data_IF_016122393520
#
_entry.id   IF_016122393520
#
_cell.length_a   1.000
_cell.length_b   1.000
_cell.length_c   1.000
_cell.angle_alpha   90.00
_cell.angle_beta   90.00
_cell.angle_gamma   90.00
#
_symmetry.space_group_name_H-M   'P 1'
#
loop_
_entity.id
_entity.type
_entity.pdbx_description
1 polymer ?
#
# COMPACT_ATOMS: atom_id res chain seq x y z
N UNK A 1 34.86 -60.51 12.13
CA UNK A 1 35.37 -59.53 11.16
C UNK A 1 35.47 -58.42 11.77
N UNK A 2 35.93 -58.35 13.18
CA UNK A 2 35.62 -56.99 13.98
C UNK A 2 36.63 -56.07 14.49
N UNK A 3 37.59 -56.57 13.86
CA UNK A 3 39.28 -55.76 14.34
C UNK A 3 39.73 -54.57 13.49
N UNK A 4 38.96 -54.67 12.33
CA UNK A 4 39.33 -53.97 11.07
C UNK A 4 38.30 -52.42 11.31
N UNK A 5 37.17 -52.72 12.13
CA UNK A 5 36.24 -51.59 12.54
C UNK A 5 36.66 -50.88 13.59
N UNK A 6 37.77 -51.26 14.47
CA UNK A 6 38.06 -50.94 15.48
C UNK A 6 39.36 -49.88 14.90
N UNK A 7 39.42 -50.44 14.60
CA UNK A 7 41.30 -49.55 14.14
C UNK A 7 41.11 -48.38 13.10
N UNK A 8 39.88 -48.18 12.83
CA UNK A 8 39.59 -46.96 11.60
C UNK A 8 38.61 -45.97 12.47
N UNK A 9 38.38 -46.24 14.00
CA UNK A 9 37.89 -45.67 14.83
C UNK A 9 38.66 -45.20 15.50
N UNK A 10 39.89 -45.22 15.99
CA UNK A 10 40.93 -44.60 17.01
C UNK A 10 41.54 -44.05 16.03
N UNK A 11 42.24 -44.12 14.30
CA UNK A 11 42.96 -42.99 13.75
C UNK A 11 42.25 -41.82 13.57
N UNK A 12 40.93 -42.03 13.24
CA UNK A 12 40.46 -40.84 12.60
C UNK A 12 40.49 -39.04 13.59
N UNK A 13 41.16 -40.01 14.98
CA UNK A 13 40.56 -38.70 16.06
C UNK A 13 42.14 -37.86 16.47
N UNK A 14 43.27 -38.36 15.89
CA UNK A 14 44.65 -38.11 16.15
C UNK A 14 44.87 -37.12 14.98
N UNK A 15 44.23 -37.21 13.71
CA UNK A 15 44.97 -35.99 12.67
C UNK A 15 43.94 -34.93 13.22
N UNK A 16 42.67 -34.94 13.70
CA UNK A 16 41.78 -34.14 13.93
C UNK A 16 42.36 -32.76 14.91
N UNK A 17 42.82 -33.64 15.91
CA UNK A 17 43.91 -32.92 16.88
C UNK A 17 44.93 -32.07 16.57
N UNK A 18 45.48 -32.48 15.97
CA UNK A 18 46.85 -31.96 15.16
C UNK A 18 46.11 -30.52 14.08
N UNK A 19 45.71 -31.02 13.31
CA UNK A 19 45.26 -29.62 12.43
C UNK A 19 44.64 -28.19 13.57
N UNK A 20 43.66 -28.91 14.60
CA UNK A 20 43.29 -28.24 16.07
C UNK A 20 44.71 -26.86 16.38
N UNK A 21 45.67 -27.96 16.39
CA UNK A 21 46.59 -26.79 17.25
C UNK A 21 47.41 -26.20 16.96
N UNK A 22 47.19 -26.69 15.55
CA UNK A 22 48.19 -26.10 14.21
C UNK A 22 47.42 -24.70 13.98
N UNK A 23 45.99 -24.79 14.02
CA UNK A 23 45.23 -23.69 13.81
C UNK A 23 45.20 -22.67 15.18
N UNK A 24 45.25 -22.85 16.42
CA UNK A 24 45.43 -22.24 17.39
C UNK A 24 46.87 -21.98 17.39
N UNK A 25 48.06 -22.04 17.15
CA UNK A 25 49.49 -21.53 17.69
C UNK A 25 49.10 -20.34 16.44
N UNK A 26 48.75 -20.93 14.90
CA UNK A 26 48.43 -19.68 14.23
C UNK A 26 47.63 -18.35 14.24
N UNK A 27 46.41 -18.90 15.05
CA UNK A 27 45.41 -17.82 15.47
C UNK A 27 46.73 -17.30 16.65
N UNK A 28 47.07 -17.67 17.46
CA UNK A 28 47.93 -16.93 18.73
C UNK A 28 48.93 -15.91 17.73
N UNK A 29 49.15 -16.56 16.79
CA UNK A 29 50.70 -15.78 15.95
C UNK A 29 50.04 -14.85 15.66
N UNK A 30 48.79 -14.45 15.16
CA UNK A 30 48.21 -13.58 14.41
C UNK A 30 47.32 -12.77 14.54
N UNK A 31 46.84 -13.67 16.44
CA UNK A 31 45.33 -12.84 16.61
C UNK A 31 45.43 -11.01 16.47
N UNK A 32 46.65 -10.55 16.56
CA UNK A 32 46.20 -9.09 16.82
C UNK A 32 45.30 -8.50 15.48
N UNK A 33 46.12 -9.10 14.08
CA UNK A 33 46.00 -8.64 12.90
C UNK A 33 44.83 -9.27 12.28
N UNK A 34 44.37 -10.56 12.69
CA UNK A 34 42.91 -11.08 12.41
C UNK A 34 41.76 -10.69 13.51
N UNK A 35 42.21 -9.86 14.61
CA UNK A 35 41.49 -9.30 15.38
C UNK A 35 40.80 -8.13 14.76
N UNK A 36 41.90 -7.48 14.19
CA UNK A 36 41.48 -6.09 13.41
C UNK A 36 40.96 -6.23 11.58
N UNK A 37 41.11 -7.65 11.20
CA UNK A 37 40.19 -7.79 10.10
C UNK A 37 38.84 -8.05 10.18
N UNK A 38 38.87 -8.48 11.38
CA UNK A 38 37.38 -9.41 12.11
C UNK A 38 36.46 -8.19 12.30
N UNK A 39 36.88 -7.06 13.52
CA UNK A 39 36.46 -5.81 13.33
C UNK A 39 36.77 -4.79 12.48
N UNK A 40 37.53 -4.90 11.11
CA UNK A 40 36.98 -4.12 10.01
C UNK A 40 35.83 -4.73 8.92
N UNK A 41 35.45 -5.49 9.23
CA UNK A 41 34.44 -6.23 8.35
C UNK A 41 33.78 -6.23 9.39
N UNK A 42 33.17 -6.47 10.77
CA UNK A 42 31.91 -5.55 11.30
C UNK A 42 31.53 -4.45 11.45
N UNK A 43 32.67 -3.81 11.36
CA UNK A 43 32.21 -2.03 10.51
C UNK A 43 31.68 -1.99 9.58
N UNK A 44 32.03 -2.86 8.27
CA UNK A 44 31.28 -2.64 6.92
C UNK A 44 30.46 -3.45 6.97
N UNK A 45 29.89 -4.57 7.41
CA UNK A 45 28.55 -4.60 7.72
C UNK A 45 27.60 -3.90 8.55
N UNK A 46 28.25 -3.64 9.69
CA UNK A 46 27.48 -2.47 10.62
C UNK A 46 26.91 -0.86 9.84
N UNK A 47 28.05 -0.58 8.87
CA UNK A 47 28.05 0.27 8.13
C UNK A 47 26.66 0.23 6.85
N UNK A 48 27.01 -0.90 6.66
CA UNK A 48 26.28 -1.07 5.61
C UNK A 48 24.69 -1.55 5.63
N UNK A 49 24.21 -2.12 6.85
CA UNK A 49 23.25 -2.48 7.58
C UNK A 49 22.67 -1.00 8.18
N UNK A 50 23.69 -0.13 8.65
CA UNK A 50 23.00 1.39 9.27
C UNK A 50 22.70 2.22 7.32
N UNK A 51 22.86 2.06 6.81
CA UNK A 51 23.02 2.68 5.48
C UNK A 51 21.84 2.27 4.60
N UNK A 52 21.18 0.95 4.65
CA UNK A 52 20.06 0.34 4.12
C UNK A 52 19.01 0.63 4.99
N UNK A 53 19.05 0.93 6.29
CA UNK A 53 18.34 1.45 7.09
C UNK A 53 17.74 2.49 7.35
N UNK A 54 18.89 3.61 6.75
CA UNK A 54 18.51 4.73 6.60
C UNK A 54 17.79 5.15 5.28
N UNK A 55 17.98 4.18 4.10
CA UNK A 55 17.32 4.13 2.71
C UNK A 55 16.02 4.25 3.41
N UNK A 56 15.69 2.11 3.85
CA UNK A 56 14.16 2.20 3.99
C UNK A 56 13.54 2.92 5.20
N UNK A 57 14.14 4.06 5.86
CA UNK A 57 13.38 5.05 6.55
C UNK A 57 12.94 6.37 5.88
N UNK A 58 13.69 6.45 5.11
CA UNK A 58 13.90 8.01 3.70
C UNK A 58 12.80 7.11 2.78
N UNK A 59 12.61 5.74 2.94
CA UNK A 59 11.48 5.61 1.69
C UNK A 59 9.80 5.53 2.46
N UNK A 60 9.83 5.03 3.44
CA UNK A 60 8.97 4.75 4.35
C UNK A 60 8.19 6.62 4.88
N UNK A 61 8.90 7.32 5.02
CA UNK A 61 8.40 8.64 5.15
C UNK A 61 8.03 9.10 3.92
N UNK A 62 8.70 8.48 2.92
CA UNK A 62 7.82 9.32 1.33
C UNK A 62 6.69 8.77 1.05
N UNK A 63 6.23 7.15 1.56
CA UNK A 63 4.65 6.74 1.85
C UNK A 63 4.35 7.47 2.70
N UNK A 64 4.71 7.51 3.66
CA UNK A 64 3.89 8.23 4.40
C UNK A 64 3.32 9.57 4.41
N UNK A 65 3.92 10.48 3.94
CA UNK A 65 3.72 11.49 3.44
C UNK A 65 2.76 11.61 2.07
N UNK A 66 2.99 10.22 1.37
CA UNK A 66 1.76 10.13 0.53
C UNK A 66 0.44 9.70 0.38
N UNK A 67 0.34 8.88 1.39
CA UNK A 67 -0.69 7.99 2.37
C UNK A 67 -1.29 9.52 3.35
N UNK A 68 -0.67 10.49 4.04
CA UNK A 68 -1.52 11.71 4.02
C UNK A 68 -2.02 12.15 3.16
N UNK A 69 -1.36 12.63 2.23
CA UNK A 69 -1.66 13.35 1.14
C UNK A 69 -3.02 12.81 0.58
N UNK A 70 -2.49 11.25 -0.52
CA UNK A 70 -3.89 10.95 -0.68
C UNK A 70 -5.20 11.05 0.26
N UNK A 71 -5.82 10.87 1.57
CA UNK A 71 -6.52 11.53 2.42
C UNK A 71 -6.82 12.84 2.75
N UNK A 72 -6.30 13.86 1.89
CA UNK A 72 -6.55 15.51 2.06
C UNK A 72 -6.94 15.78 0.43
N UNK A 73 -6.42 15.52 -0.79
CA UNK A 73 -7.12 15.49 -2.01
C UNK A 73 -5.81 15.27 -3.43
N UNK A 74 -6.26 16.07 -4.62
CA UNK A 74 -5.01 16.09 -5.46
C UNK A 74 -4.26 17.04 -5.21
N UNK A 75 -4.49 17.81 -5.28
CA UNK A 75 -3.66 18.90 -4.74
C UNK A 75 -2.71 18.92 -3.96
N UNK A 76 -2.71 17.88 -2.58
CA UNK A 76 -1.41 17.40 -1.71
C UNK A 76 -0.86 16.31 -2.48
N UNK A 77 -1.26 15.50 -3.23
CA UNK A 77 -0.95 14.66 -3.98
C UNK A 77 0.21 14.87 -4.97
N UNK A 78 0.04 16.44 -5.62
CA UNK A 78 0.74 17.04 -6.42
C UNK A 78 1.33 17.27 -6.06
N UNK A 79 1.78 17.69 -4.80
CA UNK A 79 2.37 18.89 -4.24
C UNK A 79 3.75 17.50 -3.73
N UNK A 80 3.11 16.06 -3.07
CA UNK A 80 3.98 15.00 -3.00
C UNK A 80 4.74 14.67 -3.89
N UNK A 81 4.19 14.92 -5.46
CA UNK A 81 4.72 13.92 -6.46
C UNK A 81 6.13 15.08 -6.67
N UNK A 82 6.10 16.41 -6.75
CA UNK A 82 7.01 17.56 -6.86
C UNK A 82 7.96 16.90 -5.74
N UNK A 83 7.79 17.15 -4.72
CA UNK A 83 8.67 16.85 -3.53
C UNK A 83 9.25 15.84 -3.61
N UNK A 84 9.22 14.88 -4.05
CA UNK A 84 9.26 13.02 -4.22
C UNK A 84 9.94 13.10 -5.70
N UNK A 85 10.19 13.74 -6.77
CA UNK A 85 10.49 13.64 -8.07
C UNK A 85 11.94 12.69 -8.22
N UNK A 86 12.96 12.96 -7.39
CA UNK A 86 13.65 11.85 -6.92
C UNK A 86 13.41 10.42 -6.82
N UNK A 87 12.29 10.05 -6.35
CA UNK A 87 11.29 8.58 -6.31
C UNK A 87 10.33 8.64 -7.56
N UNK A 88 10.99 7.66 -8.69
CA UNK A 88 10.20 8.08 -10.08
C UNK A 88 8.63 6.99 -9.63
N UNK A 89 8.74 5.87 -8.67
CA UNK A 89 7.66 5.19 -8.47
C UNK A 89 6.79 6.02 -7.25
N UNK A 90 7.40 6.74 -6.69
CA UNK A 90 6.32 7.90 -5.66
C UNK A 90 5.52 8.70 -6.41
N UNK A 91 6.53 9.28 -7.36
CA UNK A 91 6.23 10.76 -8.31
C UNK A 91 5.28 10.31 -9.33
N UNK A 92 5.50 9.03 -9.97
CA UNK A 92 4.24 8.74 -10.99
C UNK A 92 3.17 8.48 -10.23
N UNK A 93 3.13 7.82 -9.18
CA UNK A 93 1.77 7.04 -8.51
C UNK A 93 1.01 8.33 -7.95
N UNK A 94 1.80 9.15 -7.57
CA UNK A 94 0.93 10.72 -6.99
C UNK A 94 0.67 10.91 -8.49
N UNK A 95 0.83 11.39 -9.18
CA UNK A 95 0.14 12.36 -10.53
C UNK A 95 -1.00 11.35 -11.02
N UNK A 96 -0.50 9.91 -11.41
CA UNK A 96 -2.06 9.25 -11.16
C UNK A 96 -3.49 8.87 -10.10
N UNK A 97 -2.83 8.86 -9.19
CA UNK A 97 -3.98 9.11 -8.15
C UNK A 97 -4.56 10.32 -8.13
N UNK A 98 -4.12 11.35 -7.83
CA UNK A 98 -4.24 12.51 -8.25
C UNK A 98 -5.46 13.11 -9.50
N UNK A 99 -4.77 12.70 -10.57
CA UNK A 99 -5.73 12.53 -11.71
C UNK A 99 -6.63 11.39 -11.82
N UNK A 100 -6.89 10.48 -10.96
CA UNK A 100 -8.27 9.85 -10.67
C UNK A 100 -9.23 10.53 -10.29
N UNK A 101 -8.80 11.01 -8.76
CA UNK A 101 -9.48 11.68 -7.97
C UNK A 101 -10.54 12.91 -8.97
N UNK A 102 -9.67 13.63 -9.77
CA UNK A 102 -10.28 14.23 -10.28
C UNK A 102 -11.47 13.61 -11.40
N UNK A 103 -10.90 12.49 -11.71
CA UNK A 103 -12.16 11.96 -12.96
C UNK A 103 -12.75 11.17 -11.84
N UNK A 104 -12.91 10.49 -10.91
CA UNK A 104 -13.99 10.25 -9.86
C UNK A 104 -14.86 11.57 -9.88
N UNK A 105 -14.38 12.71 -9.40
CA UNK A 105 -15.49 13.97 -8.98
C UNK A 105 -16.09 14.09 -10.34
N UNK A 106 -15.51 14.51 -11.31
CA UNK A 106 -16.38 14.38 -12.73
C UNK A 106 -17.32 13.60 -12.70
N UNK A 107 -16.76 12.23 -13.11
CA UNK A 107 -18.37 10.57 -13.22
C UNK A 107 -18.84 11.05 -12.19
N UNK A 108 -18.69 11.31 -10.70
CA UNK A 108 -19.61 11.38 -9.77
C UNK A 108 -20.98 12.68 -9.77
N UNK A 109 -20.21 13.42 -10.81
CA UNK A 109 -21.09 14.73 -10.55
C UNK A 109 -21.27 15.93 -9.55
N UNK A 110 -19.59 15.34 -8.58
CA UNK A 110 -19.69 16.32 -7.24
C UNK A 110 -18.24 16.63 -7.58
N UNK A 111 -18.43 18.15 -6.09
CA UNK A 111 -17.00 18.53 -6.05
C UNK A 111 -16.11 17.47 -5.48
N UNK A 112 -14.32 17.53 -5.90
CA UNK A 112 -13.66 17.16 -5.14
C UNK A 112 -13.51 16.24 -3.69
N UNK A 113 -13.20 17.33 -2.97
CA UNK A 113 -14.05 16.97 -1.48
C UNK A 113 -15.10 15.99 -1.19
N UNK A 114 -16.18 16.23 -1.78
CA UNK A 114 -17.50 15.82 -1.90
C UNK A 114 -17.14 14.54 -1.95
N UNK A 115 -16.62 14.36 -3.58
CA UNK A 115 -16.90 12.89 -3.87
C UNK A 115 -15.52 12.00 -3.56
N UNK A 116 -14.53 12.35 -2.95
CA UNK A 116 -13.72 11.39 -1.96
C UNK A 116 -14.25 11.30 -0.93
N UNK A 117 -15.74 12.04 0.18
CA UNK A 117 -16.17 11.42 1.11
C UNK A 117 -17.09 10.25 1.12
N UNK A 118 -17.89 10.98 -0.42
CA UNK A 118 -18.36 9.29 -1.21
C UNK A 118 -17.71 8.25 -0.97
N UNK A 119 -16.69 8.51 -1.95
CA UNK A 119 -15.78 7.22 -2.19
C UNK A 119 -15.23 6.33 -1.09
N UNK A 120 -14.90 7.15 0.45
CA UNK A 120 -14.92 6.90 1.61
C UNK A 120 -16.24 5.63 1.84
N UNK A 121 -16.76 6.63 1.99
CA UNK A 121 -17.70 6.13 2.82
C UNK A 121 -19.44 6.14 1.74
N UNK A 122 -19.08 5.24 0.61
CA UNK A 122 -20.61 5.38 -0.27
C UNK A 122 -22.12 4.71 0.29
N UNK A 123 -22.11 4.91 1.24
CA UNK A 123 -23.70 5.08 2.06
C UNK A 123 -24.30 6.39 2.50
N UNK A 124 -23.34 7.73 1.98
CA UNK A 124 -23.14 8.70 2.43
C UNK A 124 -24.18 9.75 0.91
N UNK A 125 -24.40 8.59 -0.04
CA UNK A 125 -24.75 9.22 -0.96
C UNK A 125 -26.57 9.14 -1.05
N UNK A 126 -26.70 8.50 0.16
CA UNK A 126 -28.32 7.84 -0.21
C UNK A 126 -29.26 9.02 0.44
N UNK A 127 -29.07 10.43 0.09
CA UNK A 127 -30.27 11.17 1.37
C UNK A 127 -30.37 12.44 1.44
N UNK A 128 -30.37 13.29 2.13
CA UNK A 128 -30.71 14.83 2.00
C UNK A 128 -29.39 15.76 2.10
N UNK A 129 -28.52 15.00 2.36
CA UNK A 129 -26.95 15.61 2.87
C UNK A 129 -26.37 16.13 1.68
N UNK A 130 -26.62 16.04 0.88
CA UNK A 130 -25.81 16.29 -0.89
C UNK A 130 -27.02 18.60 -0.67
N UNK A 131 -25.63 19.12 -0.81
CA UNK A 131 -26.58 20.78 -0.81
C UNK A 131 -26.39 20.95 -2.42
N UNK A 132 -26.60 21.30 -3.17
CA UNK A 132 -26.89 21.64 -4.61
C UNK A 132 -25.66 22.51 -4.77
N UNK A 133 -25.26 23.45 -3.90
CA UNK A 133 -23.94 23.99 -4.07
C UNK A 133 -22.30 22.75 -4.16
N UNK A 134 -22.33 21.52 -3.64
CA UNK A 134 -21.83 20.53 -3.41
C UNK A 134 -21.78 19.89 -5.01
N UNK A 135 -22.94 19.74 -6.21
CA UNK A 135 -22.48 19.46 -7.35
C UNK A 135 -21.59 20.46 -8.68
N UNK A 136 -21.28 19.52 -9.28
CA UNK A 136 -20.26 19.67 -10.01
C UNK A 136 -20.42 20.63 -11.17
N UNK A 137 -20.19 22.31 -11.45
CA UNK A 137 -20.78 22.80 -12.91
C UNK A 137 -20.42 22.33 -14.25
N UNK A 138 -20.74 22.78 -14.85
CA UNK A 138 -20.27 22.51 -16.85
C UNK A 138 -19.02 23.01 -16.90
N UNK A 139 -18.58 23.72 -16.02
CA UNK A 139 -17.07 24.78 -16.28
C UNK A 139 -16.33 24.34 -15.18
N UNK A 140 -16.38 23.78 -13.74
CA UNK A 140 -15.74 23.12 -13.16
C UNK A 140 -15.05 21.83 -13.86
N UNK A 141 -16.49 20.55 -14.15
CA UNK A 141 -16.37 19.82 -14.53
C UNK A 141 -15.02 20.02 -15.76
N UNK A 142 -15.12 21.03 -16.72
CA UNK A 142 -13.97 21.09 -17.82
C UNK A 142 -12.29 21.60 -17.48
N UNK A 143 -12.55 22.73 -16.11
CA UNK A 143 -11.54 22.67 -15.74
C UNK A 143 -10.68 21.40 -15.01
N UNK A 144 -11.73 20.47 -14.41
CA UNK A 144 -10.91 19.21 -13.65
C UNK A 144 -10.75 18.15 -14.87
N UNK A 145 -10.94 18.55 -15.85
CA UNK A 145 -11.04 17.21 -17.10
C UNK A 145 -9.28 18.32 -17.70
N UNK A 146 -9.40 19.11 -17.78
CA UNK A 146 -7.85 19.61 -18.24
C UNK A 146 -6.75 19.30 -17.24
N UNK A 147 -7.23 19.51 -15.35
CA UNK A 147 -6.39 19.32 -14.94
C UNK A 147 -6.02 18.06 -14.67
N UNK A 148 -6.74 17.05 -14.93
CA UNK A 148 -6.47 15.30 -15.37
C UNK A 148 -5.53 15.23 -16.22
N UNK A 149 -6.20 15.53 -17.49
CA UNK A 149 -5.00 15.41 -18.99
C UNK A 149 -3.95 15.69 -18.66
N UNK A 150 -3.51 16.94 -17.74
CA UNK A 150 -2.38 17.54 -17.94
C UNK A 150 -1.41 16.37 -16.66
N UNK A 151 -2.19 16.37 -15.28
CA UNK A 151 -1.41 14.77 -15.06
C UNK A 151 -1.24 13.84 -15.04
N UNK A 152 -1.97 13.26 -16.08
CA UNK A 152 -1.41 12.23 -16.65
C UNK A 152 -0.57 11.87 -17.51
N UNK A 153 -0.63 12.98 -18.56
CA UNK A 153 0.51 13.51 -19.71
C UNK A 153 2.12 13.50 -18.75
N UNK A 154 1.88 13.77 -17.64
CA UNK A 154 3.02 14.66 -16.47
C UNK A 154 3.48 13.18 -16.29
N UNK A 155 2.77 11.95 -15.66
CA UNK A 155 2.93 10.73 -15.29
C UNK A 155 3.35 9.80 -16.86
N UNK A 156 3.03 10.10 -17.87
CA UNK A 156 3.56 9.57 -19.05
C UNK A 156 4.52 10.19 -19.58
N UNK A 157 4.80 11.06 -19.63
CA UNK A 157 6.27 12.14 -20.26
C UNK A 157 7.21 11.31 -18.90
N UNK A 158 6.99 11.11 -17.39
CA UNK A 158 8.09 10.79 -16.86
C UNK A 158 8.24 9.31 -16.84
N UNK A 159 7.35 8.21 -17.18
CA UNK A 159 7.34 6.98 -17.21
C UNK A 159 7.79 6.64 -18.43
N UNK A 160 7.48 7.34 -19.97
CA UNK A 160 8.02 6.90 -21.17
C UNK A 160 9.13 6.73 -21.58
N UNK A 161 9.67 5.45 -21.51
CA UNK A 161 11.18 5.15 -22.04
C UNK A 161 12.13 4.76 -20.79
N UNK A 162 11.43 4.55 -19.87
CA UNK A 162 12.47 4.09 -18.71
C UNK A 162 11.80 2.03 -18.27
N UNK A 163 12.74 1.62 -18.48
CA UNK A 163 12.99 0.58 -17.96
C UNK A 163 12.17 0.00 -16.47
N UNK A 164 11.30 -0.86 -16.73
CA UNK A 164 9.97 -1.41 -15.27
C UNK A 164 9.14 -0.16 -14.96
N UNK A 165 8.79 0.76 -16.35
CA UNK A 165 7.81 1.34 -16.31
C UNK A 165 6.65 1.78 -17.14
N UNK A 166 6.86 0.81 -17.78
CA UNK A 166 5.47 0.57 -18.93
C UNK A 166 4.18 0.35 -18.34
N UNK A 167 4.01 -0.11 -17.30
CA UNK A 167 2.85 -0.18 -16.84
C UNK A 167 2.27 0.70 -16.35
N UNK A 168 3.03 1.79 -15.77
CA UNK A 168 3.02 2.87 -15.71
C UNK A 168 2.14 4.34 -16.53
N UNK A 169 3.26 3.54 -17.48
CA UNK A 169 2.99 4.57 -19.14
C UNK A 169 1.39 4.21 -19.55
N UNK A 170 1.13 2.89 -19.13
CA UNK A 170 0.08 2.20 -20.13
C UNK A 170 -1.23 3.17 -18.70
N UNK A 171 -1.02 3.01 -17.65
CA UNK A 171 -2.28 3.48 -16.64
C UNK A 171 -2.35 5.18 -17.31
N UNK A 172 -1.37 5.58 -17.28
CA UNK A 172 -1.57 6.80 -17.83
C UNK A 172 -2.10 7.31 -18.87
N UNK A 173 -1.87 6.40 -20.04
CA UNK A 173 -2.42 6.28 -21.67
C UNK A 173 -3.82 6.20 -21.52
N UNK A 174 -4.20 5.20 -20.70
CA UNK A 174 -5.77 4.81 -20.28
C UNK A 174 -6.22 6.24 -19.64
N UNK A 175 -5.85 6.46 -18.44
CA UNK A 175 -6.65 7.90 -18.29
C UNK A 175 -6.60 8.84 -19.40
N UNK A 176 -5.82 9.32 -19.93
CA UNK A 176 -5.83 10.35 -21.38
C UNK A 176 -6.90 9.60 -21.85
N UNK A 177 -7.37 8.56 -22.19
CA UNK A 177 -7.80 8.15 -23.46
C UNK A 177 -9.34 8.18 -22.62
N UNK A 178 -9.64 7.79 -21.13
CA UNK A 178 -10.87 8.64 -20.61
C UNK A 178 -10.94 9.64 -20.08
N UNK A 179 -10.20 10.58 -20.09
CA UNK A 179 -10.40 11.83 -20.32
C UNK A 179 -10.84 12.29 -21.61
N UNK A 180 -10.09 11.87 -22.99
CA UNK A 180 -10.58 12.57 -24.02
C UNK A 180 -12.25 11.79 -24.41
N UNK A 181 -12.15 10.37 -23.85
CA UNK A 181 -13.95 9.96 -23.93
C UNK A 181 -14.47 11.11 -23.45
N UNK A 182 -14.40 11.27 -22.35
CA UNK A 182 -15.78 12.68 -21.53
C UNK A 182 -15.67 13.46 -22.27
N UNK A 183 -14.46 13.92 -22.87
CA UNK A 183 -14.61 14.94 -23.92
C UNK A 183 -14.98 15.42 -25.06
N UNK A 184 -15.79 14.01 -25.08
CA UNK A 184 -15.78 13.47 -26.48
C UNK A 184 -15.10 13.31 -27.66
N UNK A 185 -14.11 13.45 -27.59
CA UNK A 185 -12.88 13.81 -28.79
C UNK A 185 -12.20 12.57 -28.65
N UNK A 186 -13.14 11.70 -29.83
CA UNK A 186 -12.85 9.79 -29.70
C UNK A 186 -12.17 9.92 -30.90
N UNK A 187 -11.43 10.82 -31.63
CA UNK A 187 -10.02 10.39 -32.40
C UNK A 187 -8.75 10.91 -31.51
N UNK A 188 -8.52 11.39 -30.64
CA UNK A 188 -7.97 11.72 -29.20
C UNK A 188 -7.88 10.17 -28.56
N UNK A 189 -9.18 10.06 -28.21
CA UNK A 189 -9.53 8.67 -27.47
C UNK A 189 -9.00 7.30 -27.79
N UNK A 190 -8.92 7.36 -29.27
CA UNK A 190 -8.55 6.06 -30.09
C UNK A 190 -7.44 6.18 -30.27
N UNK A 191 -6.46 7.41 -30.40
CA UNK A 191 -5.02 7.43 -30.69
C UNK A 191 -4.48 6.68 -29.38
N UNK A 192 -5.01 7.12 -27.92
CA UNK A 192 -4.18 6.59 -26.84
C UNK A 192 -4.42 5.44 -26.68
N UNK A 193 -5.53 4.34 -27.04
CA UNK A 193 -6.15 3.53 -26.82
C UNK A 193 -4.64 2.49 -27.91
N UNK A 194 -4.53 3.16 -29.23
CA UNK A 194 -3.32 2.47 -30.10
C UNK A 194 -2.08 2.44 -29.45
N UNK A 195 -1.99 3.40 -28.84
CA UNK A 195 -0.60 3.67 -28.15
C UNK A 195 -0.33 2.59 -27.08
N UNK A 196 -1.60 2.90 -26.28
CA UNK A 196 -1.37 1.73 -25.20
C UNK A 196 -1.25 -0.02 -25.67
N UNK A 197 -1.91 -0.19 -27.09
CA UNK A 197 -1.56 -1.64 -27.81
C UNK A 197 -0.34 -1.81 -28.03
N UNK A 198 0.37 -0.55 -28.73
CA UNK A 198 1.56 -0.66 -28.51
C UNK A 198 2.74 -0.51 -28.00
N UNK A 199 2.61 0.19 -26.72
CA UNK A 199 3.41 -0.55 -25.70
C UNK A 199 3.16 -1.62 -24.63
N UNK A 200 2.02 -2.14 -24.88
CA UNK A 200 1.92 -3.45 -24.12
C UNK A 200 1.87 -4.47 -24.94
N UNK A 201 1.97 -4.82 -26.31
CA UNK A 201 1.82 -6.08 -27.40
C UNK A 201 3.12 -7.20 -26.95
N UNK A 202 4.33 -6.84 -26.45
CA UNK A 202 5.13 -7.52 -26.21
C UNK A 202 5.01 -7.82 -24.62
N UNK A 203 4.84 -7.75 -23.33
CA UNK A 203 5.39 -7.80 -21.81
C UNK A 203 3.80 -7.95 -21.37
N UNK A 204 2.69 -7.30 -21.95
CA UNK A 204 1.15 -7.10 -21.24
C UNK A 204 0.44 -7.33 -22.28
N UNK A 205 0.13 -8.41 -22.92
CA UNK A 205 -1.41 -8.85 -23.59
C UNK A 205 -2.51 -8.69 -22.83
N UNK A 206 -2.64 -8.72 -21.57
CA UNK A 206 -4.13 -8.05 -21.04
C UNK A 206 -4.27 -6.80 -21.23
N UNK A 207 -3.40 -5.88 -21.33
CA UNK A 207 -3.60 -4.44 -21.51
C UNK A 207 -4.19 -4.02 -23.00
N UNK A 208 -3.26 -5.11 -24.18
CA UNK A 208 -3.97 -4.89 -25.47
C UNK A 208 -5.26 -5.08 -25.46
N UNK A 209 -6.00 -6.58 -25.04
CA UNK A 209 -7.00 -7.09 -24.99
C UNK A 209 -7.92 -5.80 -24.16
N UNK A 210 -7.67 -5.21 -23.40
CA UNK A 210 -8.38 -4.33 -22.66
C UNK A 210 -8.64 -2.73 -23.70
N UNK A 211 -7.54 -2.33 -24.15
CA UNK A 211 -7.40 -1.53 -25.15
C UNK A 211 -8.36 -1.68 -26.42
N UNK A 212 -8.58 -3.14 -27.20
CA UNK A 212 -8.82 -3.25 -28.29
C UNK A 212 -10.53 -3.26 -27.73
N UNK A 213 -10.93 -3.78 -26.48
CA UNK A 213 -12.19 -3.82 -26.19
C UNK A 213 -12.75 -2.65 -25.89
N UNK A 214 -12.18 -1.84 -25.75
CA UNK A 214 -12.36 -0.52 -25.27
C UNK A 214 -12.63 0.40 -26.82
N UNK A 215 -11.62 0.23 -27.78
CA UNK A 215 -11.64 0.71 -28.96
C UNK A 215 -12.96 0.06 -29.90
N UNK A 216 -13.16 -1.08 -29.51
CA UNK A 216 -14.53 -1.37 -30.63
C UNK A 216 -15.55 -1.26 -29.98
N UNK A 217 -15.72 -0.64 -28.57
CA UNK A 217 -17.20 -0.17 -28.33
C UNK A 217 -16.92 1.73 -28.62
N UNK A 218 -15.63 1.86 -28.91
CA UNK A 218 -15.76 3.39 -28.76
C UNK A 218 -17.07 4.15 -29.65
N UNK A 219 -17.05 3.66 -30.83
CA UNK A 219 -18.56 3.79 -31.39
C UNK A 219 -20.13 3.97 -31.05
N UNK A 220 -20.08 2.66 -30.32
CA UNK A 220 -21.10 2.68 -29.38
C UNK A 220 -21.20 3.75 -28.17
N UNK A 221 -20.51 4.01 -27.81
CA UNK A 221 -19.88 4.94 -26.48
C UNK A 221 -20.76 6.44 -26.92
N UNK A 222 -20.32 6.68 -28.59
CA UNK A 222 -21.29 8.02 -28.96
C UNK A 222 -22.45 8.19 -29.27
N UNK A 223 -23.09 6.61 -29.30
CA UNK A 223 -24.50 6.55 -29.35
C UNK A 223 -25.41 6.94 -27.85
N UNK A 224 -24.23 6.81 -27.02
CA UNK A 224 -25.18 6.75 -25.54
C UNK A 224 -24.94 8.05 -25.38
N UNK A 225 -26.12 8.69 -25.01
CA UNK A 225 -26.25 9.87 -25.22
C UNK A 225 -26.77 9.92 -23.32
N UNK A 226 -25.78 10.86 -22.63
CA UNK A 226 -25.18 11.24 -21.44
C UNK A 226 -27.00 11.13 -20.49
N UNK A 227 -27.13 10.39 -19.71
CA UNK A 227 -28.18 10.52 -18.71
C UNK A 227 -28.51 12.01 -18.41
N UNK A 228 -29.69 12.32 -19.25
CA UNK A 228 -30.13 13.94 -19.28
C UNK A 228 -30.26 14.12 -17.52
N UNK A 229 -28.95 15.12 -17.31
CA UNK A 229 -29.16 15.61 -15.44
C UNK A 229 -30.57 16.55 -15.74
N UNK A 230 -31.51 15.47 -15.40
CA UNK A 230 -33.10 16.59 -15.30
C UNK A 230 -32.96 17.33 -14.81
N UNK A 231 -32.88 18.33 -15.66
CA UNK A 231 -32.67 19.87 -14.80
C UNK A 231 -33.96 19.73 -14.14
N UNK A 232 -33.61 19.93 -12.34
CA UNK A 232 -34.73 19.76 -11.07
C UNK A 232 -35.49 20.72 -11.56
N UNK A 233 -36.38 20.48 -11.59
CA UNK A 233 -38.08 21.35 -12.02
C UNK A 233 -37.85 22.80 -11.19
N UNK A 234 -37.76 23.71 -11.82
CA UNK A 234 -36.97 25.17 -10.41
C UNK A 234 -37.90 25.35 -9.63
N UNK A 235 -37.65 24.55 -8.40
CA UNK A 235 -38.44 24.30 -7.16
C UNK A 235 -39.41 25.93 -7.15
N UNK A 236 -40.66 25.55 -7.25
CA UNK A 236 -41.75 26.73 -7.04
C UNK A 236 -40.96 27.59 -5.74
N UNK A 237 -41.23 28.84 -5.93
CA UNK A 237 -40.92 29.64 -4.59
C UNK A 237 -41.61 28.89 -3.29
N UNK A 238 -40.72 28.59 -2.09
CA UNK A 238 -42.01 27.84 -1.26
C UNK A 238 -42.67 28.94 -0.02
N UNK A 239 -43.99 28.16 -0.43
CA UNK A 239 -44.97 29.10 0.52
C UNK A 239 -44.54 29.04 2.07
N UNK A 240 -44.33 30.37 2.58
CA UNK A 240 -44.02 30.72 3.94
C UNK A 240 -44.68 29.68 5.20
N UNK A 241 -43.62 28.98 5.53
CA UNK A 241 -44.43 27.98 6.38
C UNK A 241 -42.96 27.07 7.28
N UNK A 242 -42.95 27.56 8.36
CA UNK A 242 -42.10 26.35 9.11
C UNK A 242 -40.90 26.00 9.42
N UNK A 243 -40.38 26.91 10.17
CA UNK A 243 -39.07 26.65 10.97
C UNK A 243 -38.90 25.49 11.36
N UNK A 244 -38.24 25.08 11.62
CA UNK A 244 -37.35 23.78 12.33
C UNK A 244 -35.63 23.61 12.27
N UNK A 245 -35.01 23.63 13.43
CA UNK A 245 -33.67 23.17 13.37
C UNK A 245 -32.74 23.01 12.74
N UNK A 246 -32.12 24.38 12.77
CA UNK A 246 -30.82 24.87 12.27
C UNK A 246 -29.90 23.83 12.76
N UNK A 247 -29.03 22.87 13.18
CA UNK A 247 -27.70 22.62 13.70
C UNK A 247 -26.98 23.62 13.58
N UNK A 248 -26.58 24.38 14.00
CA UNK A 248 -25.19 25.42 13.97
C UNK A 248 -24.03 24.93 13.35
N UNK A 249 -23.29 24.92 12.68
CA UNK A 249 -22.01 24.94 11.99
C UNK A 249 -21.17 24.74 13.07
N UNK A 250 -21.40 25.76 14.65
CA UNK A 250 -20.58 25.62 15.61
C UNK A 250 -20.56 24.17 16.38
N UNK A 251 -21.56 23.47 15.89
CA UNK A 251 -22.15 22.27 16.85
C UNK A 251 -21.24 21.02 16.07
N UNK A 252 -21.01 21.70 14.95
CA UNK A 252 -19.99 20.14 14.10
C UNK A 252 -18.59 20.66 14.21
N UNK A 253 -18.13 21.48 14.06
CA UNK A 253 -16.87 22.03 14.69
C UNK A 253 -16.25 21.78 15.93
N UNK A 254 -17.28 21.81 17.10
CA UNK A 254 -16.95 21.67 18.30
C UNK A 254 -17.42 19.99 18.50
N UNK A 255 -17.85 19.25 17.63
CA UNK A 255 -17.54 17.82 17.79
C UNK A 255 -16.35 17.14 16.81
N UNK A 256 -16.11 17.87 16.10
CA UNK A 256 -14.54 17.34 15.14
C UNK A 256 -13.63 17.89 16.44
N UNK A 257 -13.50 18.89 17.19
CA UNK A 257 -12.63 19.37 18.18
C UNK A 257 -12.58 18.49 19.47
N UNK A 258 -13.60 17.70 19.78
CA UNK A 258 -13.46 17.00 21.03
C UNK A 258 -13.03 15.83 20.11
N UNK A 259 -13.38 15.08 19.30
CA UNK A 259 -12.96 14.23 18.56
C UNK A 259 -11.43 14.03 18.60
N UNK A 260 -10.83 14.79 18.15
CA UNK A 260 -9.11 14.86 17.60
C UNK A 260 -8.43 15.70 19.05
N UNK A 261 -9.48 16.08 20.43
CA UNK A 261 -8.83 16.43 21.63
C UNK A 261 -8.59 14.67 22.86
N UNK A 262 -9.84 13.89 22.32
CA UNK A 262 -10.08 12.25 22.87
C UNK A 262 -8.85 11.69 22.14
N UNK A 263 -8.16 11.66 20.80
CA UNK A 263 -7.54 10.75 20.50
C UNK A 263 -6.19 10.98 20.86
N UNK A 264 -5.75 12.78 21.00
CA UNK A 264 -4.93 12.94 21.51
C UNK A 264 -4.35 12.46 23.21
N UNK A 265 -5.71 12.66 23.55
CA UNK A 265 -5.48 11.68 25.34
C UNK A 265 -5.31 10.60 25.44
N UNK A 266 -5.86 9.48 24.59
CA UNK A 266 -5.97 8.37 23.93
C UNK A 266 -4.11 8.08 23.75
N UNK A 267 -3.64 8.55 22.70
CA UNK A 267 -2.15 8.39 22.53
C UNK A 267 -1.08 9.16 23.69
N UNK A 268 -1.45 9.94 24.34
CA UNK A 268 -0.33 10.10 25.94
C UNK A 268 -0.88 9.15 26.66
N UNK A 269 -1.38 8.31 26.73
CA UNK A 269 -2.10 7.61 27.85
C UNK A 269 -1.30 6.14 26.88
N UNK A 270 -1.02 6.28 26.09
CA UNK A 270 0.16 4.83 25.58
C UNK A 270 1.46 5.02 25.94
N UNK A 271 1.73 6.13 26.08
CA UNK A 271 2.84 6.74 26.06
C UNK A 271 3.53 6.64 27.83
N UNK A 272 2.77 7.01 28.64
CA UNK A 272 2.95 6.70 30.02
C UNK A 272 2.97 5.19 30.29
N UNK A 273 2.53 4.32 29.73
CA UNK A 273 2.64 3.19 30.18
C UNK A 273 3.95 2.32 30.18
N UNK A 274 4.55 2.80 29.12
CA UNK A 274 5.67 2.23 28.58
C UNK A 274 7.32 2.91 29.28
N UNK A 275 7.23 3.74 30.38
CA UNK A 275 8.23 4.37 31.10
C UNK A 275 8.29 3.67 32.59
N UNK A 276 7.18 2.73 32.74
CA UNK A 276 7.35 1.95 34.14
C UNK A 276 7.55 0.76 34.11
N UNK A 277 7.96 -0.38 33.15
CA UNK A 277 8.43 -1.38 33.03
C UNK A 277 9.75 -1.68 34.11
N UNK A 278 9.88 -2.08 35.11
CA UNK A 278 10.76 -2.48 36.83
C UNK A 278 11.70 -3.51 35.65
N UNK A 279 12.82 -2.77 36.02
CA UNK A 279 14.64 -3.83 35.49
C UNK A 279 14.32 -5.11 36.54
N UNK A 280 14.41 -6.08 35.62
CA UNK A 280 14.05 -7.49 36.16
C UNK A 280 15.59 -7.63 37.28
N UNK A 281 15.40 -7.76 37.52
CA UNK A 281 16.35 -8.41 38.77
C UNK A 281 16.91 -10.01 39.07
N UNK A 282 18.42 -10.40 38.53
CA UNK A 282 18.33 -11.28 38.25
C UNK A 282 19.29 -12.38 39.42
N UNK A 283 18.72 -13.14 40.72
CA UNK A 283 18.28 -13.60 41.41
C UNK A 283 17.60 -14.08 41.39
N UNK A 284 17.15 -15.82 41.81
CA UNK A 284 17.18 -16.64 42.47
C UNK A 284 17.01 -18.05 41.85
N UNK A 285 18.10 -18.65 42.23
CA UNK A 285 18.03 -20.03 42.26
C UNK A 285 17.60 -20.75 43.37
N UNK A 286 16.54 -21.49 42.89
CA UNK A 286 16.14 -23.23 43.79
C UNK A 286 15.77 -23.92 42.95
N UNK A 287 16.23 -24.93 43.24
CA UNK A 287 15.83 -26.42 43.10
C UNK A 287 14.43 -27.00 43.66
N UNK A 288 13.72 -27.97 43.15
CA UNK A 288 13.55 -29.33 43.47
C UNK A 288 12.41 -30.33 43.10
N UNK A 289 12.70 -30.86 41.95
CA UNK A 289 12.30 -32.79 42.51
C UNK A 289 10.69 -33.13 42.33
N UNK A 290 11.42 -34.15 41.04
CA UNK A 290 10.16 -35.54 41.16
C UNK A 290 8.82 -35.56 41.78
N UNK A 291 7.96 -36.05 41.15
CA UNK A 291 7.33 -36.91 41.64
C UNK A 291 6.37 -37.88 40.29
N UNK A 292 6.80 -38.75 40.48
CA UNK A 292 5.66 -40.05 39.71
C UNK A 292 4.16 -39.96 39.36
N UNK A 293 3.76 -40.63 38.26
CA UNK A 293 2.28 -40.70 38.40
C UNK A 293 1.71 -41.37 36.87
N UNK A 294 2.19 -42.62 36.63
CA UNK A 294 1.51 -43.57 36.08
C UNK A 294 0.20 -43.71 36.08
N UNK A 295 -0.19 -43.74 34.86
CA UNK A 295 -1.94 -44.44 34.58
C UNK A 295 -2.06 -44.82 33.28
N UNK A 296 -2.80 -45.92 33.13
CA UNK A 296 -2.65 -46.97 32.20
C UNK A 296 -4.24 -46.62 30.93
N UNK A 297 -3.64 -47.28 29.99
CA UNK A 297 -4.80 -48.02 28.81
C UNK A 297 -5.96 -47.18 28.41
N UNK A 298 -6.04 -47.23 27.34
CA UNK A 298 -7.47 -47.68 26.42
C UNK A 298 -6.90 -47.69 25.15
N UNK A 299 -7.69 -49.28 24.62
CA UNK A 299 -7.35 -49.75 23.22
C UNK A 299 -8.28 -48.79 22.07
N UNK A 300 -8.12 -48.15 21.18
CA UNK A 300 -9.18 -48.33 19.94
C UNK A 300 -7.91 -48.83 18.97
N UNK A 301 -8.58 -50.02 18.30
CA UNK A 301 -7.81 -50.62 17.12
C UNK A 301 -9.70 -49.78 16.36
N UNK A 302 -8.85 -49.19 14.95
CA UNK A 302 -9.71 -48.65 14.33
C UNK A 302 -10.12 -48.45 12.83
N UNK A 303 -9.93 -49.20 11.76
CA UNK A 303 -9.48 -49.29 10.88
C UNK A 303 -10.23 -48.21 9.90
N UNK A 304 -9.34 -47.61 8.79
CA UNK A 304 -10.04 -47.01 7.85
C UNK A 304 -8.66 -46.64 6.46
N UNK A 305 -8.69 -46.96 5.93
CA UNK A 305 -8.01 -46.10 4.38
C UNK A 305 -9.27 -45.42 3.93
N UNK A 306 -8.75 -44.50 3.14
CA UNK A 306 -9.35 -43.31 2.32
C UNK A 306 -8.07 -42.35 1.92
N UNK A 307 -8.02 -42.50 0.59
CA UNK A 307 -7.68 -41.24 -0.33
C UNK A 307 -8.21 -39.89 -0.15
N UNK A 308 -7.07 -38.91 -0.60
CA UNK A 308 -7.39 -38.20 -1.02
C UNK A 308 -6.88 -36.71 -0.30
N UNK A 309 -5.55 -36.61 -0.80
CA UNK A 309 -4.81 -35.12 -0.30
C UNK A 309 -5.03 -34.60 -1.78
N UNK A 310 -6.16 -33.00 -1.74
CA UNK A 310 -6.53 -32.40 -2.47
C UNK A 310 -5.98 -31.06 -1.52
N UNK A 311 -4.43 -30.83 -2.44
CA UNK A 311 -3.76 -29.13 -1.66
C UNK A 311 -4.82 -28.24 -2.05
N UNK A 312 -5.63 -27.87 -1.18
CA UNK A 312 -6.55 -26.69 -0.85
C UNK A 312 -5.90 -25.40 0.23
N UNK A 313 -4.86 -24.70 -0.19
CA UNK A 313 -4.41 -22.97 0.33
C UNK A 313 -5.28 -22.45 1.03
N UNK A 314 -6.04 -22.84 2.36
CA UNK A 314 -6.88 -21.70 2.73
C UNK A 314 -6.19 -21.16 3.62
N UNK A 315 -5.54 -19.54 3.53
CA UNK A 315 -4.91 -19.14 4.68
C UNK A 315 -6.06 -18.08 4.95
N UNK A 316 -6.15 -18.76 6.32
CA UNK A 316 -7.33 -18.01 7.43
C UNK A 316 -6.11 -17.64 8.24
N UNK A 317 -6.30 -16.10 8.98
CA UNK A 317 -5.13 -15.62 9.67
C UNK A 317 -5.66 -14.17 10.28
N UNK A 318 -6.38 -14.19 11.03
CA UNK A 318 -6.88 -13.00 11.62
C UNK A 318 -6.23 -12.28 12.77
N UNK A 319 -6.48 -11.10 12.86
CA UNK A 319 -6.41 -10.63 13.97
C UNK A 319 -5.48 -9.76 14.92
N UNK A 320 -5.25 -8.52 14.77
CA UNK A 320 -4.27 -8.21 15.76
C UNK A 320 -4.06 -6.15 15.58
N UNK A 321 -4.94 -5.66 15.97
CA UNK A 321 -4.60 -3.93 16.15
C UNK A 321 -4.77 -3.86 17.63
N UNK A 322 -3.45 -2.89 17.91
CA UNK A 322 -3.68 -1.77 19.14
C UNK A 322 -4.26 -0.43 18.53
#
# INVERSE_FOLDING_TARGET
MDKRLEQIKEGAGLEESRINEELIEFLKKHSDKFTFAILIVAVLIVGNRWLHQYRIKAENRAWDAYSAAAAVGPESLVKVAEDYSSRPGLHIQALLDAADMYMDSIRIGLKVHVAMTVRQNPNLVMGDTLKPEDELTPEESKSLLEEADSLYKQAYEFASGKEGMEQRAIAALFGRAAVAEQKKDWEQARSFYKQVMELAEKDLPGEVEWAQMRLDTLDDLKKVTPPIVVEKPAANPPAAGEDNGAASLETLQGAVQRAIAEQKAAEQNKNDNNENKPADNPDNENKNTESSGSDAGSDNSGNGGGDGNSGGSGGDGGGGSP
#
